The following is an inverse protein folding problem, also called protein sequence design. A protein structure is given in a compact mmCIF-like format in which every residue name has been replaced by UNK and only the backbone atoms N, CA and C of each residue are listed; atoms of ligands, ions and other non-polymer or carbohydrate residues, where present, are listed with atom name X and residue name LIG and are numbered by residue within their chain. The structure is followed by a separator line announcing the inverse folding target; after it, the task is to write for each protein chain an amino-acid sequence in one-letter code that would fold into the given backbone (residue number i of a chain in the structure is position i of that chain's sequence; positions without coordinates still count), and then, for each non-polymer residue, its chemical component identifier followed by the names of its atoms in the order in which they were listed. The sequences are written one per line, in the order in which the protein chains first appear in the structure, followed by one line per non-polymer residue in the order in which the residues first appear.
data_IF_635559986091
#
_entry.id   IF_635559986091
#
_cell.length_a   1.000
_cell.length_b   1.000
_cell.length_c   1.000
_cell.angle_alpha   90.00
_cell.angle_beta   90.00
_cell.angle_gamma   90.00
#
_symmetry.space_group_name_H-M   'P 1'
#
loop_
_entity.id
_entity.type
_entity.pdbx_description
1 polymer ?
#
# COMPACT_ATOMS: atom_id res chain seq x y z
N UNK A 1 9.45 4.98 -14.02
CA UNK A 1 10.26 5.13 -13.27
C UNK A 1 10.90 6.54 -12.97
N UNK A 2 11.45 7.58 -13.11
CA UNK A 2 11.64 8.41 -13.14
C UNK A 2 10.60 9.25 -12.42
N UNK A 3 9.24 9.23 -13.26
CA UNK A 3 8.24 10.52 -12.79
C UNK A 3 7.59 9.78 -11.69
N UNK A 4 7.72 8.33 -10.98
CA UNK A 4 7.25 7.95 -10.01
C UNK A 4 8.28 8.37 -8.66
N UNK A 5 9.53 8.52 -8.98
CA UNK A 5 10.77 8.76 -7.71
C UNK A 5 10.33 10.48 -7.79
N UNK A 6 10.10 11.00 -8.62
CA UNK A 6 9.52 12.26 -8.59
C UNK A 6 8.80 12.96 -7.67
N UNK A 7 7.31 11.55 -8.22
CA UNK A 7 6.10 12.02 -7.47
C UNK A 7 6.45 11.57 -5.88
N UNK A 8 6.97 10.26 -5.86
CA UNK A 8 7.52 10.17 -4.03
C UNK A 8 7.52 11.16 -3.42
N UNK A 9 8.98 11.70 -4.35
CA UNK A 9 9.84 12.34 -3.29
C UNK A 9 9.05 14.31 -3.26
N UNK A 10 8.43 14.35 -3.60
CA UNK A 10 7.17 15.39 -3.68
C UNK A 10 5.86 15.47 -2.40
N UNK A 11 5.86 13.84 -2.44
CA UNK A 11 4.60 13.47 -1.54
C UNK A 11 4.92 13.79 -0.17
N UNK A 12 6.53 12.66 -0.11
CA UNK A 12 7.29 12.63 0.95
C UNK A 12 7.37 14.06 2.09
N UNK A 13 8.12 15.18 1.30
CA UNK A 13 7.64 16.56 1.31
C UNK A 13 6.31 16.83 1.87
N UNK A 14 5.79 16.96 1.00
CA UNK A 14 3.92 17.64 1.29
C UNK A 14 3.65 17.20 2.71
N UNK A 15 3.52 15.82 2.61
CA UNK A 15 3.09 15.35 3.87
C UNK A 15 3.70 14.84 5.07
N UNK A 16 5.54 15.40 4.86
CA UNK A 16 6.30 15.06 6.14
C UNK A 16 6.76 13.38 6.43
N UNK A 17 6.14 13.13 5.54
CA UNK A 17 6.38 11.25 5.51
C UNK A 17 7.55 10.62 5.82
N UNK A 18 7.68 10.07 6.64
CA UNK A 18 9.44 9.46 7.31
C UNK A 18 9.97 8.88 5.90
N UNK A 19 8.79 7.73 4.97
CA UNK A 19 9.19 7.18 3.96
C UNK A 19 8.14 6.90 3.26
N UNK A 20 8.56 6.08 2.27
CA UNK A 20 7.09 5.81 1.13
C UNK A 20 7.90 5.02 0.22
N UNK A 21 6.78 4.39 -0.73
CA UNK A 21 6.68 3.60 -1.61
C UNK A 21 5.82 3.49 -3.17
N UNK A 22 6.01 3.70 -3.92
CA UNK A 22 5.12 4.04 -5.56
C UNK A 22 5.79 2.31 -6.42
N UNK A 23 4.74 1.37 -6.44
CA UNK A 23 4.68 0.61 -7.84
C UNK A 23 3.48 0.79 -8.85
N UNK A 24 4.03 0.58 -10.02
CA UNK A 24 3.58 0.62 -10.85
C UNK A 24 3.52 -0.52 -11.66
N UNK A 25 1.98 -0.50 -12.33
CA UNK A 25 1.83 -2.61 -12.67
C UNK A 25 1.17 -2.13 -13.94
N UNK A 26 1.40 -2.91 -15.19
CA UNK A 26 -0.20 -3.38 -16.24
C UNK A 26 -0.36 -4.50 -15.48
N UNK A 27 -1.80 -4.39 -15.18
CA UNK A 27 -2.46 -5.26 -14.38
C UNK A 27 -3.00 -6.39 -15.25
N UNK A 28 -3.04 -6.17 -16.43
CA UNK A 28 -2.84 -7.59 -17.94
C UNK A 28 -1.70 -8.66 -17.91
N UNK A 29 -0.67 -7.69 -17.77
CA UNK A 29 0.45 -8.47 -17.94
C UNK A 29 1.14 -8.87 -16.64
N UNK A 30 1.17 -8.26 -15.56
CA UNK A 30 1.40 -7.87 -14.39
C UNK A 30 3.11 -7.33 -14.30
N UNK A 31 3.51 -6.78 -14.95
CA UNK A 31 4.83 -6.34 -15.38
C UNK A 31 4.92 -4.71 -14.90
N UNK A 32 6.54 -4.63 -13.68
CA UNK A 32 6.05 -3.15 -13.14
C UNK A 32 7.07 -2.05 -14.07
N UNK A 33 6.25 -1.58 -14.28
CA UNK A 33 6.74 -0.13 -15.02
C UNK A 33 7.45 0.88 -14.19
N UNK A 34 7.15 0.97 -13.11
CA UNK A 34 7.70 1.54 -12.04
C UNK A 34 8.02 0.94 -10.18
N UNK A 35 8.87 1.21 -9.90
CA UNK A 35 9.30 0.90 -8.19
C UNK A 35 10.03 1.81 -7.80
N UNK A 36 9.78 2.73 -7.02
CA UNK A 36 10.33 3.89 -6.30
C UNK A 36 10.22 3.69 -4.71
N UNK A 37 11.39 3.82 -4.51
CA UNK A 37 11.44 3.52 -2.61
C UNK A 37 12.04 5.23 -2.51
N UNK A 38 11.67 5.69 -0.78
CA UNK A 38 12.50 6.45 -0.28
C UNK A 38 12.24 6.69 1.11
N UNK A 39 13.25 6.06 2.17
CA UNK A 39 14.58 6.79 1.61
C UNK A 39 15.37 6.29 0.57
N UNK A 40 16.58 6.59 -0.20
CA UNK A 40 17.28 5.69 -1.34
C UNK A 40 18.78 6.25 -0.87
N UNK A 41 19.56 5.57 -1.74
CA UNK A 41 21.16 5.57 -2.00
C UNK A 41 21.46 6.21 -2.82
N UNK A 42 23.03 6.37 -3.39
CA UNK A 42 23.55 6.64 -4.93
C UNK A 42 24.41 5.19 -4.92
N UNK A 43 23.74 4.61 -5.79
CA UNK A 43 25.07 3.43 -6.08
C UNK A 43 26.40 3.69 -6.34
N UNK A 44 26.25 4.81 -6.88
CA UNK A 44 27.97 5.26 -7.29
C UNK A 44 28.68 5.70 -5.93
N UNK A 45 28.45 6.14 -4.72
CA UNK A 45 28.85 6.22 -3.64
C UNK A 45 27.81 5.56 -2.43
N UNK A 46 28.35 4.84 -1.88
CA UNK A 46 27.92 3.47 -0.86
C UNK A 46 28.30 4.18 0.98
N UNK A 47 29.74 5.09 0.26
CA UNK A 47 30.08 5.60 1.85
C UNK A 47 29.57 5.87 2.58
N UNK A 48 28.60 7.03 2.38
CA UNK A 48 27.00 8.06 2.55
C UNK A 48 26.41 6.65 3.16
N UNK A 49 25.31 5.57 2.54
CA UNK A 49 24.64 5.04 2.18
C UNK A 49 24.19 4.34 3.75
N UNK A 50 22.67 4.47 4.16
CA UNK A 50 22.40 3.60 4.78
C UNK A 50 21.76 2.73 4.54
N UNK A 51 22.45 1.64 5.61
CA UNK A 51 22.43 0.12 4.67
C UNK A 51 20.78 -0.26 4.95
N UNK A 52 20.02 0.34 5.64
CA UNK A 52 18.43 0.48 5.60
C UNK A 52 17.71 1.07 4.16
N UNK A 53 18.46 1.91 3.54
CA UNK A 53 17.71 2.33 2.59
C UNK A 53 18.39 1.82 1.53
N UNK A 54 19.49 0.60 1.34
CA UNK A 54 19.82 0.14 0.32
C UNK A 54 18.89 -1.14 0.22
N UNK A 55 17.93 -1.67 0.91
CA UNK A 55 17.16 -2.28 1.08
C UNK A 55 15.85 -2.46 -0.12
N UNK A 56 15.25 -2.37 -0.80
CA UNK A 56 14.23 -2.54 -1.80
C UNK A 56 12.92 -2.96 -0.34
N UNK A 57 12.08 -1.74 -0.25
CA UNK A 57 11.27 -1.70 1.06
C UNK A 57 9.75 -2.15 0.12
N UNK A 58 9.89 -2.14 -1.08
CA UNK A 58 8.32 -2.39 -1.70
C UNK A 58 8.31 -4.05 -2.10
N UNK A 59 9.28 -4.85 -1.67
CA UNK A 59 8.91 -6.48 -1.86
C UNK A 59 9.59 -7.17 -0.48
N UNK A 60 10.65 -5.85 0.30
CA UNK A 60 10.91 -6.60 1.86
C UNK A 60 10.28 -6.20 2.83
N UNK A 61 9.83 -4.89 3.08
CA UNK A 61 9.00 -4.34 4.30
C UNK A 61 7.63 -5.02 4.16
N UNK A 62 7.32 -5.18 5.26
CA UNK A 62 5.68 -6.00 5.64
C UNK A 62 5.70 -4.82 6.12
N UNK A 63 3.84 -4.26 6.30
CA UNK A 63 3.15 -3.57 6.82
C UNK A 63 1.91 -4.10 6.95
N UNK A 64 1.48 -3.78 7.74
CA UNK A 64 -0.63 -4.07 8.00
C UNK A 64 -1.32 -2.88 6.88
N UNK A 65 -1.56 -3.40 6.36
CA UNK A 65 -2.51 -2.93 5.40
C UNK A 65 -3.67 -2.12 5.37
N UNK A 66 -4.29 -2.44 6.83
CA UNK A 66 -5.73 -1.63 7.25
C UNK A 66 -6.68 -1.73 6.25
N UNK A 67 -7.37 -0.46 5.94
CA UNK A 67 -8.53 -0.90 4.94
C UNK A 67 -8.49 -1.12 3.68
N UNK A 68 -7.14 -0.80 3.12
CA UNK A 68 -7.15 -1.52 0.99
C UNK A 68 -7.52 -2.91 1.32
N UNK A 69 -7.32 -3.61 2.20
CA UNK A 69 -7.24 -4.72 2.82
C UNK A 69 -8.58 -5.22 2.33
N UNK A 70 -9.48 -4.46 2.54
CA UNK A 70 -11.00 -4.60 2.24
C UNK A 70 -11.60 -5.14 1.25
N UNK A 71 -10.69 -4.69 -0.11
CA UNK A 71 -10.84 -5.44 -1.54
C UNK A 71 -11.36 -6.78 -1.25
N UNK A 72 -10.08 -7.60 -1.06
CA UNK A 72 -10.26 -9.26 -0.30
C UNK A 72 -11.75 -9.69 0.19
N UNK A 73 -11.74 -8.97 1.35
CA UNK A 73 -12.94 -9.43 1.85
C UNK A 73 -14.60 -9.12 0.56
N UNK A 74 -14.53 -7.92 0.53
CA UNK A 74 -15.48 -7.96 -0.78
C UNK A 74 -15.36 -8.33 -1.99
N UNK A 75 -14.63 -8.81 -2.06
CA UNK A 75 -14.51 -9.62 -3.14
C UNK A 75 -15.31 -11.01 -2.97
N UNK A 76 -14.86 -11.66 -2.09
CA UNK A 76 -14.95 -12.75 -1.62
C UNK A 76 -16.94 -12.78 -1.28
N UNK A 77 -17.33 -12.00 -0.43
CA UNK A 77 -18.70 -11.38 -0.18
C UNK A 77 -19.87 -11.48 -1.78
N UNK A 78 -19.06 -11.23 -2.78
CA UNK A 78 -19.52 -11.14 -4.15
C UNK A 78 -19.51 -12.61 -4.70
N UNK A 79 -18.11 -12.71 -4.36
CA UNK A 79 -18.38 -14.39 -5.16
C UNK A 79 -19.08 -15.33 -4.71
N UNK A 80 -19.17 -15.38 -3.84
CA UNK A 80 -19.93 -16.74 -2.50
C UNK A 80 -21.27 -15.77 -2.64
N UNK A 81 -21.79 -15.16 -3.62
CA UNK A 81 -23.33 -14.59 -3.91
C UNK A 81 -23.76 -14.03 -2.09
N UNK A 82 -23.17 -13.72 -1.04
CA UNK A 82 -24.38 -13.42 0.29
C UNK A 82 -24.18 -12.21 -0.12
N UNK A 83 -24.29 -11.23 -1.17
CA UNK A 83 -23.95 -9.49 -0.80
C UNK A 83 -23.88 -9.76 -2.33
N UNK A 84 -24.76 -8.42 -2.92
CA UNK A 84 -25.10 -7.96 -4.08
C UNK A 84 -24.08 -6.65 -4.58
N UNK A 85 -23.98 -5.84 -5.48
CA UNK A 85 -23.01 -4.32 -5.52
C UNK A 85 -24.34 -3.32 -5.00
N UNK A 86 -25.99 -3.73 -5.23
CA UNK A 86 -26.96 -2.46 -5.11
C UNK A 86 -27.76 -2.82 -3.89
N UNK A 87 -27.14 -4.01 -3.11
CA UNK A 87 -27.85 -4.21 -1.70
C UNK A 87 -27.39 -3.27 -0.71
N UNK A 88 -28.21 -2.64 -0.15
CA UNK A 88 -28.48 -2.15 1.20
C UNK A 88 -28.49 -2.77 2.10
N UNK A 89 -27.15 -2.04 2.90
CA UNK A 89 -26.82 -2.94 4.01
C UNK A 89 -27.13 -1.95 5.26
N UNK A 90 -27.17 -2.36 6.60
CA UNK A 90 -27.66 -2.19 7.91
C UNK A 90 -26.11 -1.44 8.68
N UNK A 91 -26.09 -0.31 9.17
CA UNK A 91 -24.93 -0.31 9.50
C UNK A 91 -25.06 1.02 10.90
N UNK A 92 -24.46 0.67 11.93
CA UNK A 92 -24.92 0.83 13.20
C UNK A 92 -23.84 1.94 13.58
N UNK A 93 -22.39 1.71 12.81
CA UNK A 93 -21.59 2.65 13.38
C UNK A 93 -20.77 1.74 14.04
N UNK A 94 -21.31 0.35 14.94
CA UNK A 94 -20.43 -0.46 15.68
C UNK A 94 -20.97 -1.67 15.59
N UNK A 95 -20.10 -2.63 16.06
CA UNK A 95 -20.74 -3.90 16.40
C UNK A 95 -19.86 -4.62 17.19
N UNK A 96 -20.33 -5.43 18.20
CA UNK A 96 -19.59 -5.89 19.21
C UNK A 96 -19.71 -7.61 18.56
N UNK A 97 -18.42 -8.32 18.90
CA UNK A 97 -17.70 -9.32 18.38
C UNK A 97 -16.84 -9.71 19.57
N UNK A 98 -17.15 -11.11 19.93
CA UNK A 98 -16.80 -11.40 21.05
C UNK A 98 -16.85 -10.87 22.47
N UNK A 99 -15.29 -9.95 22.88
CA UNK A 99 -15.14 -9.06 23.75
C UNK A 99 -15.09 -7.60 23.37
N UNK A 100 -15.40 -7.41 22.53
CA UNK A 100 -14.37 -6.43 21.51
C UNK A 100 -15.85 -5.19 20.88
N UNK A 101 -15.69 -4.24 21.11
CA UNK A 101 -16.83 -3.40 20.17
C UNK A 101 -15.39 -3.40 19.12
N UNK A 102 -16.12 -3.26 17.65
CA UNK A 102 -15.49 -2.80 16.55
C UNK A 102 -16.33 -1.46 16.10
N UNK A 103 -15.57 -0.50 15.87
CA UNK A 103 -16.31 1.04 15.62
C UNK A 103 -16.35 0.93 13.89
#
# INVERSE_FOLDING_TARGET
QWIAEEELQWALTQFRAQSGTIIVMDPRTGEILAMANSPTFDPNDLSKADMAAVQNTAISAQYEPGSVFKMITAAAALDSGVVTPTQTLTDTGSIAVGQRVIL
#
